data_IF_636222149735
#
_entry.id   IF_636222149735
#
_cell.length_a   1.000
_cell.length_b   1.000
_cell.length_c   1.000
_cell.angle_alpha   90.00
_cell.angle_beta   90.00
_cell.angle_gamma   90.00
#
_symmetry.space_group_name_H-M   'P 1'
#
loop_
_entity.id
_entity.type
_entity.pdbx_description
1 polymer ?
#
# COMPACT_ATOMS: atom_id res chain seq x y z
N UNK A 1 -46.52 -50.17 17.15
CA UNK A 1 -46.27 -48.96 15.80
C UNK A 1 -47.24 -47.73 16.00
N UNK A 2 -47.76 -47.16 16.77
CA UNK A 2 -48.17 -45.46 16.92
C UNK A 2 -46.64 -44.90 17.79
N UNK A 3 -45.64 -45.33 18.44
CA UNK A 3 -44.97 -44.60 19.30
C UNK A 3 -44.02 -44.45 18.27
N UNK A 4 -43.53 -45.62 17.07
CA UNK A 4 -42.61 -45.56 15.94
C UNK A 4 -43.11 -44.11 15.19
N UNK A 5 -43.93 -43.49 15.23
CA UNK A 5 -44.58 -42.84 13.75
C UNK A 5 -44.21 -41.29 14.94
N UNK A 6 -44.60 -41.46 15.96
CA UNK A 6 -44.14 -40.34 16.47
C UNK A 6 -43.43 -39.75 17.04
N UNK A 7 -42.23 -40.98 16.95
CA UNK A 7 -41.06 -40.53 16.92
C UNK A 7 -39.99 -39.91 15.44
N UNK A 8 -40.76 -40.98 14.26
CA UNK A 8 -40.36 -40.39 13.25
C UNK A 8 -40.59 -38.59 12.76
N UNK A 9 -42.09 -38.16 13.84
CA UNK A 9 -42.58 -37.34 13.25
C UNK A 9 -41.81 -35.93 14.39
N UNK A 10 -41.08 -36.44 15.36
CA UNK A 10 -40.43 -35.58 16.13
C UNK A 10 -39.46 -35.25 15.57
N UNK A 11 -38.58 -36.38 14.72
CA UNK A 11 -37.38 -36.11 13.93
C UNK A 11 -37.27 -35.35 13.04
N UNK A 12 -38.80 -35.83 11.98
CA UNK A 12 -38.95 -34.47 11.05
C UNK A 12 -38.73 -33.34 11.28
N UNK A 13 -39.58 -33.08 12.37
CA UNK A 13 -39.67 -31.64 13.14
C UNK A 13 -38.51 -30.81 13.38
N UNK A 14 -38.08 -31.66 14.66
CA UNK A 14 -36.76 -31.19 14.41
C UNK A 14 -35.34 -30.76 13.48
N UNK A 15 -35.37 -31.56 12.26
CA UNK A 15 -35.01 -31.17 11.16
C UNK A 15 -35.06 -30.13 10.41
N UNK A 16 -36.12 -29.53 10.71
CA UNK A 16 -36.83 -28.32 9.69
C UNK A 16 -36.27 -27.20 10.70
N UNK A 17 -35.95 -26.87 11.97
CA UNK A 17 -35.55 -26.38 12.72
C UNK A 17 -33.95 -25.87 12.77
N UNK A 18 -33.03 -26.69 11.80
CA UNK A 18 -31.37 -26.59 12.36
C UNK A 18 -31.09 -26.09 10.73
N UNK A 19 -32.36 -25.64 9.54
CA UNK A 19 -32.12 -24.62 8.69
C UNK A 19 -32.12 -23.61 8.54
N UNK A 20 -32.90 -22.51 9.57
CA UNK A 20 -32.75 -21.44 9.57
C UNK A 20 -31.41 -20.61 10.12
N UNK A 21 -30.17 -20.92 9.54
CA UNK A 21 -28.93 -20.30 9.92
C UNK A 21 -29.08 -18.84 8.88
N UNK A 22 -29.83 -17.66 9.11
CA UNK A 22 -29.42 -16.54 9.34
C UNK A 22 -28.00 -15.99 9.18
N UNK A 23 -27.02 -16.47 7.91
CA UNK A 23 -25.81 -15.85 7.81
C UNK A 23 -25.92 -14.77 7.36
N UNK A 24 -25.95 -13.69 8.06
CA UNK A 24 -25.80 -12.31 7.61
C UNK A 24 -24.28 -11.75 7.22
N UNK A 25 -24.35 -11.80 5.79
CA UNK A 25 -23.77 -11.78 5.01
C UNK A 25 -23.60 -9.65 5.26
N UNK A 26 -22.90 -9.75 6.50
CA UNK A 26 -22.73 -7.92 6.18
C UNK A 26 -21.52 -7.70 5.78
N UNK A 27 -21.74 -6.93 4.35
CA UNK A 27 -21.18 -5.93 3.53
C UNK A 27 -19.98 -4.98 4.74
N UNK A 28 -18.85 -5.62 4.52
CA UNK A 28 -17.67 -4.81 4.79
C UNK A 28 -17.79 -3.28 4.45
N UNK A 29 -18.59 -2.44 4.96
CA UNK A 29 -18.30 -0.82 4.68
C UNK A 29 -17.07 -0.49 5.19
N UNK A 30 -15.96 -0.10 4.46
CA UNK A 30 -14.58 0.79 5.52
C UNK A 30 -15.18 1.74 5.80
N UNK A 31 -14.17 2.45 6.59
CA UNK A 31 -14.38 3.25 7.43
C UNK A 31 -14.56 4.10 6.79
N UNK A 32 -14.37 5.76 7.35
CA UNK A 32 -14.56 6.92 6.57
C UNK A 32 -13.49 7.07 5.74
N UNK A 33 -13.68 7.48 3.92
CA UNK A 33 -12.94 7.69 3.45
C UNK A 33 -11.54 8.59 3.57
N UNK A 34 -10.11 8.29 4.04
CA UNK A 34 -9.36 8.87 3.96
C UNK A 34 -9.03 10.19 2.83
N UNK A 35 -9.32 11.36 3.23
CA UNK A 35 -9.27 12.66 2.30
C UNK A 35 -8.50 13.42 2.47
N UNK A 36 -6.80 12.76 3.53
CA UNK A 36 -5.94 13.72 4.00
C UNK A 36 -4.47 12.82 3.13
N UNK A 37 -4.17 13.85 2.48
CA UNK A 37 -2.98 13.35 1.91
C UNK A 37 -1.78 13.05 2.24
N UNK A 38 -1.01 12.14 1.94
CA UNK A 38 0.54 11.73 2.63
C UNK A 38 1.17 13.12 2.88
N UNK A 39 1.65 13.42 3.86
CA UNK A 39 3.25 14.17 3.89
C UNK A 39 4.66 13.33 4.37
N UNK A 40 5.34 13.63 3.71
CA UNK A 40 6.81 13.82 3.64
C UNK A 40 7.36 14.61 5.32
N UNK A 41 7.49 13.44 6.30
CA UNK A 41 8.31 13.67 7.43
C UNK A 41 9.39 14.24 7.50
N UNK A 42 10.56 13.25 6.75
CA UNK A 42 11.96 13.77 6.62
C UNK A 42 12.41 13.21 5.42
N UNK A 43 13.39 13.58 4.97
CA UNK A 43 14.35 12.81 3.52
C UNK A 43 16.16 12.42 3.83
N UNK A 44 16.60 12.13 3.18
CA UNK A 44 17.72 11.42 3.32
C UNK A 44 18.44 11.03 2.13
N UNK A 45 19.25 12.43 1.53
CA UNK A 45 19.58 13.33 1.98
C UNK A 45 18.84 14.40 2.21
N UNK A 46 18.36 15.45 3.67
CA UNK A 46 17.90 16.90 3.41
C UNK A 46 17.66 17.66 2.06
N UNK A 47 16.46 18.01 2.03
CA UNK A 47 16.58 18.62 0.84
C UNK A 47 17.13 19.96 0.96
N UNK A 48 17.87 20.23 -0.58
CA UNK A 48 18.96 21.46 -0.51
C UNK A 48 20.35 21.13 -0.17
N UNK A 49 20.20 19.43 0.08
CA UNK A 49 21.69 19.32 0.31
C UNK A 49 23.03 19.36 -0.33
N UNK A 50 23.55 20.26 -0.14
CA UNK A 50 25.02 20.40 -0.84
C UNK A 50 25.96 18.88 -0.61
N UNK A 51 27.07 18.97 -1.49
CA UNK A 51 28.12 17.87 -1.50
C UNK A 51 27.64 16.68 -1.31
N UNK A 52 26.43 16.47 -1.72
CA UNK A 52 25.70 14.78 -1.77
C UNK A 52 26.65 13.96 -2.65
N UNK A 53 27.55 12.42 -2.05
CA UNK A 53 28.33 11.85 -2.85
C UNK A 53 27.37 10.89 -2.37
N UNK A 54 26.03 10.21 -1.99
CA UNK A 54 25.40 9.27 -1.89
C UNK A 54 25.42 8.80 -3.23
N UNK A 55 24.15 7.26 -3.40
CA UNK A 55 23.57 7.09 -4.29
C UNK A 55 22.81 6.45 -3.82
N UNK A 56 21.64 7.26 -2.85
CA UNK A 56 20.50 6.78 -2.20
C UNK A 56 19.61 7.91 -1.60
N UNK A 57 18.31 8.28 -1.69
CA UNK A 57 17.38 9.04 -1.65
C UNK A 57 16.97 8.11 -0.96
N UNK A 58 16.49 8.72 0.35
CA UNK A 58 15.27 7.77 1.04
C UNK A 58 14.38 9.08 1.62
N UNK A 59 12.74 9.11 1.81
CA UNK A 59 11.97 10.20 1.57
C UNK A 59 11.16 9.17 2.53
N UNK A 60 10.72 9.62 3.97
CA UNK A 60 9.57 9.35 4.79
C UNK A 60 8.74 9.64 5.09
N UNK A 61 7.33 9.01 4.74
CA UNK A 61 6.05 9.63 5.02
C UNK A 61 5.04 9.56 6.83
N UNK A 62 4.32 9.76 7.04
CA UNK A 62 3.72 10.40 8.07
C UNK A 62 2.51 8.85 8.14
N UNK A 63 2.39 8.15 7.14
CA UNK A 63 1.50 7.24 6.68
C UNK A 63 2.01 5.76 5.68
N UNK A 64 1.26 5.44 5.37
CA UNK A 64 1.29 4.05 4.31
C UNK A 64 0.95 4.73 2.96
N UNK A 65 1.78 5.02 1.84
CA UNK A 65 1.71 5.21 0.58
C UNK A 65 1.67 3.49 -0.27
N UNK A 66 1.37 3.91 -1.43
CA UNK A 66 1.68 3.22 -2.39
C UNK A 66 1.90 3.57 -4.01
N UNK A 67 2.93 3.41 -4.40
CA UNK A 67 3.42 4.16 -5.67
C UNK A 67 3.36 3.33 -6.58
N UNK A 68 2.61 4.55 -7.47
CA UNK A 68 1.71 3.62 -8.86
C UNK A 68 2.38 4.78 -10.06
N UNK A 69 3.07 3.80 -10.80
CA UNK A 69 3.60 4.43 -12.75
C UNK A 69 5.17 5.33 -12.33
N UNK A 70 5.60 5.07 -11.17
CA UNK A 70 6.70 5.88 -10.45
C UNK A 70 7.54 6.69 -12.18
N UNK A 71 7.44 5.21 -12.67
CA UNK A 71 8.53 5.83 -14.09
C UNK A 71 8.19 6.76 -14.59
N UNK A 72 6.86 6.97 -14.50
CA UNK A 72 6.06 7.71 -16.00
C UNK A 72 6.11 9.47 -15.05
N UNK A 73 6.12 9.16 -14.05
CA UNK A 73 5.48 10.49 -12.87
C UNK A 73 6.76 11.03 -12.34
N UNK A 74 7.86 10.36 -12.24
CA UNK A 74 8.96 11.07 -11.73
C UNK A 74 10.14 11.87 -12.52
N UNK A 75 10.35 12.58 -12.53
CA UNK A 75 10.83 13.56 -13.55
C UNK A 75 12.39 14.42 -12.93
N UNK A 76 13.65 13.95 -13.67
CA UNK A 76 15.12 14.36 -12.98
C UNK A 76 15.21 15.42 -13.88
N UNK A 77 15.75 16.10 -13.08
CA UNK A 77 16.55 17.27 -14.04
C UNK A 77 17.86 17.40 -13.21
N UNK A 78 19.30 17.53 -13.64
CA UNK A 78 19.30 17.25 -15.24
C UNK A 78 18.86 15.71 -15.60
N UNK A 79 18.85 15.62 -16.54
CA UNK A 79 18.54 13.97 -16.59
C UNK A 79 19.58 12.85 -16.63
N UNK A 80 19.25 11.92 -16.43
CA UNK A 80 20.33 10.69 -16.00
C UNK A 80 20.20 10.12 -17.16
N UNK A 81 21.53 9.28 -17.35
CA UNK A 81 21.78 7.96 -18.52
C UNK A 81 20.78 6.73 -17.90
N UNK A 82 21.23 6.21 -16.75
CA UNK A 82 20.40 5.25 -16.41
C UNK A 82 19.31 6.11 -15.52
N UNK A 83 18.34 5.13 -15.46
CA UNK A 83 16.84 5.39 -14.79
C UNK A 83 17.34 5.23 -12.91
N UNK A 84 16.74 6.25 -11.85
CA UNK A 84 17.11 5.42 -11.17
C UNK A 84 16.24 4.34 -10.53
N UNK A 85 16.67 3.33 -9.57
CA UNK A 85 15.67 2.29 -9.03
C UNK A 85 14.93 3.18 -7.67
N UNK A 86 13.25 2.70 -8.04
CA UNK A 86 12.74 2.80 -6.82
C UNK A 86 12.12 1.95 -5.96
N UNK A 87 12.67 1.83 -4.86
CA UNK A 87 11.75 0.65 -3.62
C UNK A 87 10.78 1.02 -2.62
N UNK A 88 9.60 0.93 -2.17
CA UNK A 88 9.08 -0.55 -3.00
C UNK A 88 8.51 0.09 -4.15
N UNK A 89 7.88 -0.68 -4.88
CA UNK A 89 7.20 -0.97 -6.25
C UNK A 89 5.93 -1.53 -5.99
N UNK A 90 4.77 -1.08 -6.19
CA UNK A 90 3.33 -2.02 -6.15
C UNK A 90 3.33 -2.73 -4.50
N UNK A 91 3.72 -2.35 -3.43
CA UNK A 91 3.56 -2.33 -1.67
C UNK A 91 3.53 -1.47 -1.12
N UNK A 92 2.47 -1.09 0.02
CA UNK A 92 2.70 0.02 0.85
C UNK A 92 3.51 -0.60 2.04
N UNK A 93 4.11 1.45 2.14
CA UNK A 93 5.44 1.68 2.55
C UNK A 93 5.34 2.79 3.00
N UNK A 94 5.61 3.16 3.90
CA UNK A 94 6.38 4.64 4.73
C UNK A 94 7.42 5.52 4.23
N UNK A 95 8.07 4.40 3.53
CA UNK A 95 9.17 5.71 2.81
C UNK A 95 9.08 4.83 1.00
N UNK A 96 9.97 6.03 0.34
CA UNK A 96 10.33 5.48 -0.65
C UNK A 96 12.03 5.57 -0.78
N UNK A 97 12.32 4.76 -1.20
CA UNK A 97 13.97 4.25 -1.60
C UNK A 97 14.31 4.50 -3.05
N UNK A 98 15.26 6.02 -3.97
CA UNK A 98 15.81 6.23 -5.06
C UNK A 98 16.95 5.30 -4.84
N UNK A 99 17.23 4.84 -5.42
CA UNK A 99 18.60 4.12 -5.70
C UNK A 99 19.26 4.55 -7.29
N UNK A 100 20.36 5.74 -6.96
CA UNK A 100 20.88 6.82 -8.20
C UNK A 100 22.03 5.10 -8.84
N UNK A 101 21.88 5.46 -10.21
CA UNK A 101 22.54 4.15 -11.06
C UNK A 101 23.76 4.62 -11.69
N UNK A 102 23.57 6.21 -12.18
CA UNK A 102 24.40 7.35 -12.47
C UNK A 102 25.47 7.80 -11.27
N UNK A 103 26.78 7.92 -12.04
CA UNK A 103 27.39 8.96 -11.40
C UNK A 103 27.06 10.14 -11.62
N UNK A 104 26.63 11.08 -10.91
CA UNK A 104 26.44 12.36 -10.23
C UNK A 104 27.82 13.25 -10.94
N UNK A 105 26.86 14.29 -11.95
CA UNK A 105 27.92 15.45 -12.30
C UNK A 105 28.51 16.23 -11.14
N UNK A 106 30.03 16.78 -11.01
CA UNK A 106 30.27 17.88 -10.07
C UNK A 106 29.50 19.25 -10.63
N UNK A 107 29.16 19.70 -9.41
CA UNK A 107 28.91 21.23 -9.80
C UNK A 107 27.83 21.28 -10.05
N UNK A 108 26.88 20.23 -10.11
CA UNK A 108 25.60 20.09 -10.83
C UNK A 108 24.88 20.35 -9.47
N UNK A 109 23.08 20.71 -9.73
CA UNK A 109 21.71 20.40 -9.00
C UNK A 109 21.52 19.61 -9.56
N UNK A 110 20.61 18.56 -8.83
CA UNK A 110 19.48 17.85 -9.28
C UNK A 110 18.71 17.87 -8.45
N UNK A 111 17.65 17.60 -9.60
CA UNK A 111 15.90 17.99 -8.76
C UNK A 111 15.13 16.78 -9.24
N UNK A 112 14.63 16.26 -8.26
CA UNK A 112 13.62 14.70 -8.05
C UNK A 112 12.11 15.79 -7.95
N UNK A 113 11.42 15.30 -8.89
CA UNK A 113 9.85 16.35 -8.92
C UNK A 113 8.83 14.80 -9.32
#
# INVERSE_FOLDING_TARGET
MKKIYFTILFLVFCSIFTFTGCAKRGTITGGLKDTIAPKIINSNPENFKTNFNGKEIKINFNELIKVKDINKQLVISPPMKKAPIIIPQGSASKFISIKILDSLQENTTYSFN
#
